data_IF_696239838807
#
_entry.id   IF_696239838807
#
_cell.length_a   1.000
_cell.length_b   1.000
_cell.length_c   1.000
_cell.angle_alpha   90.00
_cell.angle_beta   90.00
_cell.angle_gamma   90.00
#
_symmetry.space_group_name_H-M   'P 1'
#
loop_
_entity.id
_entity.type
_entity.pdbx_description
1 polymer ?
#
# COMPACT_ATOMS: atom_id res chain seq x y z
N UNK A 1 47.50 -8.85 -51.05
CA UNK A 1 48.56 -8.86 -49.28
C UNK A 1 48.48 -7.79 -48.85
N UNK A 2 47.72 -7.47 -47.28
CA UNK A 2 48.20 -8.21 -46.05
C UNK A 2 46.57 -8.02 -45.59
N UNK A 3 46.21 -8.51 -44.60
CA UNK A 3 45.07 -8.95 -43.55
C UNK A 3 45.25 -7.93 -42.53
N UNK A 4 44.40 -7.43 -41.89
CA UNK A 4 44.71 -6.99 -40.05
C UNK A 4 43.42 -5.85 -40.29
N UNK A 5 42.56 -5.84 -39.01
CA UNK A 5 42.28 -6.44 -37.93
C UNK A 5 40.78 -6.03 -37.42
N UNK A 6 40.22 -7.05 -36.92
CA UNK A 6 39.36 -6.84 -35.36
C UNK A 6 38.15 -6.10 -35.27
N UNK A 7 36.77 -6.72 -35.18
CA UNK A 7 36.12 -6.37 -34.31
C UNK A 7 36.01 -4.72 -33.60
N UNK A 8 34.77 -4.24 -34.36
CA UNK A 8 34.74 -3.28 -33.33
C UNK A 8 33.19 -3.24 -32.81
N UNK A 9 32.63 -3.51 -31.98
CA UNK A 9 31.62 -3.46 -31.21
C UNK A 9 30.17 -3.25 -31.49
N UNK A 10 29.45 -4.24 -31.19
CA UNK A 10 28.02 -4.30 -30.73
C UNK A 10 27.67 -2.76 -29.83
N UNK A 11 26.86 -1.81 -30.51
CA UNK A 11 26.33 -0.93 -29.27
C UNK A 11 24.82 -1.19 -29.72
N UNK A 12 23.82 -1.54 -28.70
CA UNK A 12 22.53 -2.31 -28.17
C UNK A 12 22.67 -0.78 -27.73
N UNK A 13 21.15 0.07 -27.19
CA UNK A 13 20.20 0.48 -26.49
C UNK A 13 19.05 0.57 -26.60
N UNK A 14 18.25 -0.53 -26.73
CA UNK A 14 16.58 -0.18 -26.14
C UNK A 14 16.33 -0.32 -24.44
N UNK A 15 16.23 1.25 -24.20
CA UNK A 15 15.52 1.47 -22.89
C UNK A 15 14.23 1.91 -22.62
N UNK A 16 13.16 0.73 -23.01
CA UNK A 16 12.04 0.61 -22.84
C UNK A 16 11.82 0.95 -21.02
N UNK A 17 11.78 2.57 -20.58
CA UNK A 17 11.80 2.38 -19.00
C UNK A 17 10.35 2.31 -19.03
N UNK A 18 10.26 0.88 -18.11
CA UNK A 18 8.85 0.81 -17.50
C UNK A 18 9.08 1.55 -16.61
N UNK A 19 8.40 2.62 -16.12
CA UNK A 19 8.23 3.27 -15.32
C UNK A 19 7.29 2.55 -14.06
N UNK A 20 7.64 1.98 -12.88
CA UNK A 20 7.60 1.23 -11.97
C UNK A 20 7.17 2.30 -11.25
N UNK A 21 5.59 3.02 -11.20
CA UNK A 21 4.93 3.65 -10.29
C UNK A 21 5.08 3.40 -8.58
N UNK A 22 6.01 3.96 -8.40
CA UNK A 22 6.00 3.64 -6.88
C UNK A 22 5.37 4.69 -6.08
N UNK A 23 4.48 3.87 -5.32
CA UNK A 23 3.06 4.67 -4.84
C UNK A 23 3.46 5.50 -4.08
N UNK A 24 3.71 6.87 -4.38
CA UNK A 24 4.01 8.22 -3.82
C UNK A 24 3.39 8.15 -2.20
N UNK A 25 3.78 8.27 -1.15
CA UNK A 25 3.69 8.86 -0.17
C UNK A 25 3.15 10.11 0.02
N UNK A 26 2.10 10.65 0.77
CA UNK A 26 1.35 11.82 1.00
C UNK A 26 2.08 13.00 2.01
N UNK A 27 2.93 14.09 1.26
CA UNK A 27 3.66 14.95 2.03
C UNK A 27 2.53 15.50 2.89
N UNK A 28 2.83 15.56 4.08
CA UNK A 28 2.15 16.51 5.65
C UNK A 28 2.69 16.98 5.68
N UNK A 29 2.43 18.81 6.03
CA UNK A 29 3.10 19.70 6.80
C UNK A 29 3.51 19.15 7.80
N UNK A 30 2.79 18.26 8.93
CA UNK A 30 3.13 18.31 10.49
C UNK A 30 3.09 16.91 10.27
N UNK A 31 3.78 15.61 10.79
CA UNK A 31 3.61 14.40 11.04
C UNK A 31 2.61 13.98 11.71
N UNK A 32 1.86 14.78 13.01
CA UNK A 32 1.11 14.78 13.33
C UNK A 32 -0.86 14.56 12.34
N UNK A 33 -0.50 14.97 11.56
CA UNK A 33 -1.34 14.91 10.18
C UNK A 33 -1.24 13.99 9.44
N UNK A 34 -0.28 12.73 9.55
CA UNK A 34 0.29 11.94 8.86
C UNK A 34 -0.29 10.74 9.73
N UNK A 35 -0.02 10.63 11.25
CA UNK A 35 -0.82 9.86 12.19
C UNK A 35 -2.34 9.85 12.17
N UNK A 36 -2.61 11.05 12.48
CA UNK A 36 -4.47 11.60 12.14
C UNK A 36 -4.95 10.72 11.22
N UNK A 37 -4.68 11.01 9.90
CA UNK A 37 -4.80 10.86 8.64
C UNK A 37 -4.97 8.91 8.77
N UNK A 38 -3.44 8.21 9.15
CA UNK A 38 -4.08 7.13 9.12
C UNK A 38 -4.45 6.23 9.89
N UNK A 39 -4.51 6.76 11.00
CA UNK A 39 -6.06 6.23 11.93
C UNK A 39 -6.88 6.61 11.74
N UNK A 40 -7.57 7.74 11.39
CA UNK A 40 -8.99 8.09 10.89
C UNK A 40 -9.46 6.87 9.89
N UNK A 41 -8.53 6.86 8.82
CA UNK A 41 -8.67 5.78 7.91
C UNK A 41 -8.80 4.36 8.44
N UNK A 42 -8.07 3.56 9.30
CA UNK A 42 -8.04 2.50 9.79
C UNK A 42 -9.34 2.34 10.60
N UNK A 43 -9.48 3.48 11.02
CA UNK A 43 -10.70 3.33 12.13
C UNK A 43 -11.93 3.18 11.20
N UNK A 44 -12.15 4.19 10.29
CA UNK A 44 -13.80 3.24 9.33
C UNK A 44 -13.27 1.76 8.52
N UNK A 45 -12.50 1.76 8.51
CA UNK A 45 -11.93 0.14 7.80
C UNK A 45 -12.17 -0.65 9.14
N UNK A 46 -11.91 -0.38 10.09
CA UNK A 46 -11.91 -1.36 10.98
C UNK A 46 -13.17 -1.49 11.60
N UNK A 47 -14.18 -0.10 11.82
CA UNK A 47 -15.99 -0.57 12.03
C UNK A 47 -16.54 -0.98 10.99
N UNK A 48 -16.05 -0.94 9.12
CA UNK A 48 -16.91 -1.68 8.43
C UNK A 48 -16.30 -3.27 8.48
N UNK A 49 -14.99 -3.10 8.40
CA UNK A 49 -14.34 -4.74 8.62
C UNK A 49 -15.40 -5.40 9.66
N UNK A 50 -15.45 -4.68 10.86
CA UNK A 50 -16.00 -5.56 12.51
C UNK A 50 -17.24 -5.90 12.06
N UNK A 51 -18.37 -5.43 11.38
CA UNK A 51 -19.32 -5.67 10.85
C UNK A 51 -19.65 -6.85 10.17
N UNK A 52 -18.84 -7.08 8.85
CA UNK A 52 -19.12 -8.12 7.80
C UNK A 52 -17.99 -9.51 9.43
N UNK A 53 -17.15 -9.20 9.99
CA UNK A 53 -16.63 -10.25 11.25
C UNK A 53 -17.86 -10.51 12.29
N UNK A 54 -18.48 -9.97 12.60
CA UNK A 54 -19.55 -10.28 13.04
C UNK A 54 -20.80 -10.82 12.46
N UNK A 55 -21.45 -10.47 11.09
CA UNK A 55 -22.22 -11.55 10.01
C UNK A 55 -21.44 -12.91 10.21
N UNK A 56 -19.88 -12.81 9.79
CA UNK A 56 -19.18 -14.42 9.65
C UNK A 56 -19.40 -15.36 10.85
N UNK A 57 -19.35 -14.74 12.23
CA UNK A 57 -19.64 -15.43 13.27
C UNK A 57 -20.71 -15.83 13.74
N UNK A 58 -21.78 -15.27 12.98
CA UNK A 58 -23.08 -15.44 13.31
C UNK A 58 -23.45 -14.76 14.54
N UNK A 59 -23.10 -13.52 14.86
CA UNK A 59 -23.26 -12.11 15.94
C UNK A 59 -24.80 -11.70 15.22
N UNK A 60 -24.36 -11.66 13.68
CA UNK A 60 -25.65 -10.18 13.03
C UNK A 60 -26.34 -11.25 11.87
N UNK A 61 -27.39 -11.19 11.76
CA UNK A 61 -27.86 -12.13 10.84
C UNK A 61 -27.42 -11.21 9.35
N UNK A 62 -27.15 -12.19 8.14
CA UNK A 62 -26.69 -12.21 6.67
C UNK A 62 -27.67 -11.05 6.12
N UNK A 63 -27.03 -10.01 5.85
CA UNK A 63 -27.81 -9.31 4.73
C UNK A 63 -27.15 -9.41 3.74
N UNK A 64 -27.38 -9.61 2.67
CA UNK A 64 -26.70 -9.07 1.04
C UNK A 64 -25.99 -7.79 1.16
N UNK A 65 -27.16 -6.77 1.09
CA UNK A 65 -26.51 -5.42 0.55
C UNK A 65 -26.10 -4.82 1.44
N UNK A 66 -26.36 -4.87 2.93
CA UNK A 66 -25.65 -3.92 4.27
C UNK A 66 -23.78 -4.60 3.98
N UNK A 67 -23.94 -6.37 3.75
CA UNK A 67 -22.58 -6.97 3.76
C UNK A 67 -21.75 -6.41 2.19
N UNK A 68 -22.44 -6.13 1.40
CA UNK A 68 -21.67 -5.33 -0.02
C UNK A 68 -21.35 -3.86 0.42
N UNK A 69 -21.98 -3.24 1.40
CA UNK A 69 -22.03 -1.85 1.21
C UNK A 69 -20.61 -1.63 2.25
N UNK A 70 -20.78 -2.64 3.20
CA UNK A 70 -19.27 -2.71 4.57
C UNK A 70 -18.00 -3.12 3.23
N UNK A 71 -17.95 -3.93 2.47
CA UNK A 71 -16.95 -4.51 2.04
C UNK A 71 -16.39 -3.39 0.60
N UNK A 72 -17.50 -2.52 0.26
CA UNK A 72 -17.28 -1.54 -0.93
C UNK A 72 -16.59 -0.34 0.26
N UNK A 73 -16.97 0.04 1.24
CA UNK A 73 -16.31 1.06 2.17
C UNK A 73 -14.87 0.61 2.45
N UNK A 74 -14.69 -0.98 2.98
CA UNK A 74 -12.93 -1.02 2.85
C UNK A 74 -12.27 -0.97 2.06
N UNK A 75 -12.78 -1.95 0.38
CA UNK A 75 -11.83 -1.60 -0.67
C UNK A 75 -11.74 0.04 -0.96
N UNK A 76 -12.69 1.05 -0.72
CA UNK A 76 -12.38 2.24 -1.39
C UNK A 76 -11.61 3.01 -0.67
N UNK A 77 -11.43 2.30 0.57
CA UNK A 77 -10.30 3.02 1.78
C UNK A 77 -9.08 2.59 1.98
N UNK A 78 -8.66 1.00 1.28
CA UNK A 78 -8.02 0.33 1.77
C UNK A 78 -6.81 0.41 1.55
N UNK A 79 -6.05 1.62 0.00
CA UNK A 79 -5.04 2.00 0.06
C UNK A 79 -4.47 3.47 0.67
N UNK A 80 -5.86 4.27 1.65
CA UNK A 80 -5.57 5.31 1.77
C UNK A 80 -4.25 4.93 2.99
N UNK A 81 -4.09 4.67 4.32
CA UNK A 81 -3.30 4.43 5.64
C UNK A 81 -2.12 4.46 5.27
N UNK A 82 -1.46 3.36 4.31
CA UNK A 82 -0.76 3.26 3.86
C UNK A 82 0.74 4.48 3.41
N UNK A 83 -0.74 4.99 2.12
CA UNK A 83 0.50 6.76 1.78
C UNK A 83 0.68 7.82 3.23
N UNK A 84 0.45 7.51 4.21
CA UNK A 84 0.95 8.48 5.30
C UNK A 84 1.94 7.65 6.10
N UNK A 85 2.47 6.47 6.18
CA UNK A 85 4.18 6.04 6.76
C UNK A 85 4.58 6.62 5.70
N UNK A 86 5.04 7.76 5.60
CA UNK A 86 6.13 8.45 5.03
C UNK A 86 7.69 8.76 5.97
N UNK A 87 8.75 8.77 5.69
CA UNK A 87 9.83 9.00 6.41
C UNK A 87 9.73 10.29 7.58
N UNK A 88 9.71 10.95 8.54
CA UNK A 88 9.36 11.86 9.76
C UNK A 88 7.93 11.70 10.06
N UNK A 89 7.42 10.89 9.92
CA UNK A 89 5.63 10.27 10.22
C UNK A 89 5.89 9.15 11.36
N UNK A 90 6.75 9.02 12.11
CA UNK A 90 7.14 7.97 13.10
C UNK A 90 5.82 8.67 14.43
N UNK A 91 5.78 7.36 15.22
CA UNK A 91 4.95 7.65 16.21
C UNK A 91 3.44 7.49 15.86
N UNK A 92 2.46 8.03 17.21
CA UNK A 92 1.05 6.77 17.71
C UNK A 92 1.25 5.22 17.98
N UNK A 93 0.97 4.96 17.11
CA UNK A 93 0.65 3.08 17.94
C UNK A 93 1.69 2.35 16.53
N UNK A 94 2.29 3.09 15.49
CA UNK A 94 2.98 2.63 14.95
C UNK A 94 4.18 2.04 15.26
N UNK A 95 4.77 0.96 15.04
CA UNK A 95 6.17 0.33 15.38
C UNK A 95 7.07 0.86 14.70
N UNK A 96 8.56 1.23 14.85
CA UNK A 96 9.82 1.56 14.28
C UNK A 96 10.43 0.37 13.22
N UNK A 97 9.49 -0.65 12.92
CA UNK A 97 10.04 -1.64 11.93
C UNK A 97 9.33 -1.71 10.66
N UNK A 98 8.08 -0.96 11.06
CA UNK A 98 7.10 -0.30 10.12
C UNK A 98 8.42 0.47 8.80
N UNK A 99 9.29 1.34 9.62
CA UNK A 99 10.50 2.28 8.50
C UNK A 99 11.69 1.00 8.06
N UNK A 100 12.04 0.37 9.37
CA UNK A 100 12.94 -0.64 8.74
C UNK A 100 13.18 -1.92 8.20
N UNK A 101 12.17 -2.03 8.16
CA UNK A 101 11.59 -3.79 7.13
C UNK A 101 10.51 -2.99 5.86
N UNK A 102 10.57 -2.15 5.24
CA UNK A 102 9.74 -1.55 4.34
C UNK A 102 9.40 -2.59 3.33
N UNK A 103 10.19 -3.22 2.88
CA UNK A 103 10.29 -4.22 1.83
C UNK A 103 9.01 -5.11 2.47
N UNK A 104 9.16 -5.62 3.68
CA UNK A 104 8.33 -6.76 4.03
C UNK A 104 7.09 -6.08 4.73
N UNK A 105 6.90 -4.78 4.94
CA UNK A 105 5.72 -3.50 5.15
C UNK A 105 4.87 -3.64 3.40
N UNK A 106 5.92 -3.46 2.39
CA UNK A 106 5.19 -3.37 1.59
C UNK A 106 4.58 -4.69 0.91
N UNK A 107 5.56 -5.67 0.83
CA UNK A 107 4.75 -7.02 0.73
C UNK A 107 3.68 -7.58 1.50
N UNK A 108 3.31 -7.26 2.73
CA UNK A 108 2.37 -7.24 3.74
C UNK A 108 0.63 -6.01 3.16
N UNK A 109 1.11 -5.07 2.44
CA UNK A 109 0.13 -4.19 2.14
C UNK A 109 -0.30 -4.90 0.80
N UNK A 110 0.85 -4.78 -0.29
CA UNK A 110 0.27 -5.82 -1.28
C UNK A 110 -0.65 -6.60 -1.28
N UNK A 111 -0.33 -7.56 -0.78
CA UNK A 111 -1.18 -8.93 0.26
C UNK A 111 -2.60 -8.33 0.95
N UNK A 112 -2.57 -7.63 1.61
CA UNK A 112 -4.06 -7.18 1.93
C UNK A 112 -4.89 -6.31 0.97
N UNK A 113 -4.11 -5.68 -0.16
CA UNK A 113 -5.01 -5.19 -0.89
C UNK A 113 -5.82 -5.50 -2.12
N UNK A 114 -5.25 -7.20 -2.46
CA UNK A 114 -5.09 -7.90 -3.36
C UNK A 114 -6.20 -9.20 -2.64
N UNK A 115 -6.14 -9.10 -1.30
CA UNK A 115 -7.03 -10.11 -0.71
C UNK A 115 -8.95 -10.15 -1.32
#
# INVERSE_FOLDING_TARGET
>A
MIIRSASRLVLGLGLAVLSLSAAQALEFKKPEDAIKYRQSAFALMGAHFSSVGAVVKGDKAFNAQDVAGDIAVVASLAALPWKAFGPGTEGGKAKPEIWAEGDKVKAGIEKFQTA
#
